data_IF_500543247610
#
_entry.id   IF_500543247610
#
_cell.length_a   1.000
_cell.length_b   1.000
_cell.length_c   1.000
_cell.angle_alpha   90.00
_cell.angle_beta   90.00
_cell.angle_gamma   90.00
#
_symmetry.space_group_name_H-M   'P 1'
#
loop_
_entity.id
_entity.type
_entity.pdbx_description
1 polymer ?
#
# COMPACT_ATOMS: atom_id res chain seq x y z
N UNK A 1 39.30 -14.07 5.90
CA UNK A 1 38.48 -13.97 7.06
C UNK A 1 36.94 -14.00 5.79
N UNK A 2 36.73 -15.06 6.37
CA UNK A 2 34.99 -15.39 5.36
C UNK A 2 34.02 -15.41 6.43
N UNK A 3 33.14 -14.74 6.04
CA UNK A 3 31.85 -14.42 5.82
C UNK A 3 31.03 -15.13 5.51
N UNK A 4 30.49 -16.18 6.64
CA UNK A 4 29.72 -17.14 6.35
C UNK A 4 28.20 -16.85 6.41
N UNK A 5 27.92 -16.38 5.35
CA UNK A 5 26.38 -15.72 5.18
C UNK A 5 25.37 -17.24 5.07
N UNK A 6 24.64 -17.74 6.53
CA UNK A 6 23.89 -18.53 6.57
C UNK A 6 22.30 -18.00 5.37
N UNK A 7 22.48 -18.88 4.21
CA UNK A 7 20.65 -18.39 3.77
C UNK A 7 19.92 -19.07 4.80
N UNK A 8 19.05 -18.40 5.20
CA UNK A 8 17.77 -18.68 5.93
C UNK A 8 17.07 -19.58 5.14
N UNK A 9 16.60 -20.46 4.69
CA UNK A 9 15.27 -21.23 4.08
C UNK A 9 13.62 -20.63 4.36
N UNK A 10 13.60 -19.49 3.71
CA UNK A 10 11.54 -18.93 3.38
C UNK A 10 11.41 -20.41 3.57
N UNK A 11 10.65 -20.23 4.82
CA UNK A 11 9.64 -21.25 5.50
C UNK A 11 8.28 -21.15 4.85
N UNK A 12 7.62 -21.74 3.91
CA UNK A 12 6.08 -21.61 3.01
C UNK A 12 5.56 -21.62 4.14
N UNK A 13 4.84 -20.36 4.43
CA UNK A 13 3.81 -19.72 5.15
C UNK A 13 2.36 -20.72 5.45
N UNK A 14 2.07 -20.97 6.97
CA UNK A 14 1.05 -21.27 6.98
C UNK A 14 -0.34 -21.28 6.22
N UNK A 15 -0.83 -21.80 5.89
CA UNK A 15 -2.61 -21.90 5.17
C UNK A 15 -2.92 -20.73 6.12
N UNK A 16 -3.60 -19.85 5.12
CA UNK A 16 -4.48 -18.80 5.80
C UNK A 16 -5.75 -19.50 6.91
N UNK A 17 -6.25 -18.83 7.76
CA UNK A 17 -6.94 -19.31 8.53
C UNK A 17 -8.25 -19.39 7.75
N UNK A 18 -9.47 -21.02 7.29
CA UNK A 18 -10.16 -20.06 6.54
C UNK A 18 -11.67 -19.76 7.00
N UNK A 19 -11.61 -18.88 8.13
CA UNK A 19 -12.61 -18.43 8.86
C UNK A 19 -12.20 -17.16 7.93
N UNK A 20 -13.52 -16.61 7.17
CA UNK A 20 -13.90 -15.26 7.25
C UNK A 20 -14.00 -14.42 8.34
N UNK A 21 -13.03 -13.60 8.83
CA UNK A 21 -12.98 -13.25 10.26
C UNK A 21 -14.28 -11.89 10.00
N UNK A 22 -15.30 -12.08 10.66
CA UNK A 22 -15.76 -10.52 10.23
C UNK A 22 -15.05 -9.34 10.88
N UNK A 23 -14.83 -8.81 10.10
CA UNK A 23 -14.10 -7.00 10.51
C UNK A 23 -15.30 -6.25 11.17
N UNK A 24 -15.29 -6.51 12.39
CA UNK A 24 -15.87 -6.00 13.46
C UNK A 24 -14.77 -4.88 14.20
N UNK A 25 -15.47 -3.46 13.37
CA UNK A 25 -14.97 -2.23 14.36
C UNK A 25 -13.26 -2.32 14.25
N UNK A 26 -12.65 -3.06 13.92
CA UNK A 26 -11.16 -2.75 14.58
C UNK A 26 -10.63 -1.55 13.78
N UNK A 27 -10.05 -0.60 14.42
CA UNK A 27 -8.97 0.28 14.18
C UNK A 27 -7.82 -0.22 14.47
N UNK A 28 -6.98 0.03 13.05
CA UNK A 28 -5.95 0.19 12.55
C UNK A 28 -4.77 1.02 12.98
N UNK A 29 -3.50 0.53 12.99
CA UNK A 29 -2.64 1.32 13.66
C UNK A 29 -1.17 0.64 12.51
N UNK A 30 -0.57 2.49 12.00
CA UNK A 30 0.25 2.42 11.20
C UNK A 30 0.94 3.53 11.65
N UNK A 31 2.69 2.92 11.01
CA UNK A 31 3.99 4.32 11.18
C UNK A 31 4.56 4.24 10.20
N UNK A 32 5.30 5.34 9.79
CA UNK A 32 6.61 5.66 9.22
C UNK A 32 7.52 4.92 9.90
N UNK A 33 8.60 4.45 9.17
CA UNK A 33 10.26 3.56 9.34
C UNK A 33 10.90 4.33 11.01
N UNK A 34 11.18 5.95 10.80
CA UNK A 34 11.20 6.37 12.26
C UNK A 34 10.27 6.62 12.97
N UNK A 35 9.12 6.19 13.13
CA UNK A 35 7.96 6.35 14.09
C UNK A 35 7.64 7.91 14.28
N UNK A 36 7.87 9.24 13.62
CA UNK A 36 7.38 10.07 13.81
C UNK A 36 6.23 10.81 12.97
N UNK A 37 5.78 9.96 12.04
CA UNK A 37 4.15 9.82 11.49
C UNK A 37 4.26 8.67 12.37
N UNK A 38 2.44 8.42 13.00
CA UNK A 38 1.65 7.63 13.33
C UNK A 38 0.25 7.92 12.65
N UNK A 39 -0.68 6.77 12.69
CA UNK A 39 -1.63 7.13 12.26
C UNK A 39 -3.13 6.07 12.46
N UNK A 40 -4.34 6.01 12.63
CA UNK A 40 -5.12 5.14 12.99
C UNK A 40 -5.98 5.28 12.00
N UNK A 41 -6.32 4.17 11.25
CA UNK A 41 -7.30 3.93 10.40
C UNK A 41 -8.57 2.92 10.93
N UNK A 42 -9.98 3.47 10.99
CA UNK A 42 -10.76 3.09 11.51
C UNK A 42 -11.95 2.64 10.34
N UNK A 43 -12.84 1.59 10.60
CA UNK A 43 -14.05 1.15 9.26
C UNK A 43 -13.17 0.17 8.68
N UNK A 44 -14.30 0.04 7.54
CA UNK A 44 -13.93 -1.11 6.40
C UNK A 44 -13.37 -0.58 5.42
N UNK A 45 -12.65 -1.46 4.80
CA UNK A 45 -11.46 -1.10 3.70
C UNK A 45 -12.49 -1.53 1.99
N UNK A 46 -12.69 -0.63 1.51
CA UNK A 46 -13.49 -0.33 0.71
C UNK A 46 -12.71 -1.72 -1.04
N UNK A 47 -11.30 -1.90 -0.93
CA UNK A 47 -10.98 -2.91 -1.21
C UNK A 47 -9.24 -2.78 -0.99
N UNK A 48 -8.64 -4.07 -1.15
CA UNK A 48 -7.12 -4.47 -0.78
C UNK A 48 -6.67 -4.39 -2.63
N UNK A 49 -5.77 -3.17 -3.01
CA UNK A 49 -5.22 -3.76 -4.12
C UNK A 49 -3.86 -3.21 -4.07
N UNK A 50 -3.29 -4.57 -5.41
CA UNK A 50 -2.33 -3.77 -5.60
C UNK A 50 -1.71 -3.49 -7.39
N UNK A 51 -0.88 -2.20 -6.97
CA UNK A 51 -0.48 -0.92 -8.10
C UNK A 51 0.82 -1.43 -8.70
N UNK A 52 0.69 -2.15 -9.92
CA UNK A 52 1.66 -2.16 -10.66
C UNK A 52 2.61 -0.84 -11.54
N UNK A 53 1.70 0.07 -11.87
CA UNK A 53 2.00 1.44 -12.71
C UNK A 53 3.56 2.07 -12.12
N UNK A 54 4.11 2.31 -13.10
CA UNK A 54 6.06 2.44 -12.69
C UNK A 54 6.03 3.52 -11.74
N UNK A 55 5.06 4.64 -11.35
CA UNK A 55 5.07 5.66 -10.26
C UNK A 55 4.89 4.91 -8.70
N UNK A 56 4.20 4.09 -9.10
CA UNK A 56 3.70 3.26 -7.27
C UNK A 56 4.80 2.43 -7.64
N UNK A 57 5.87 1.86 -8.14
CA UNK A 57 6.65 0.71 -8.44
C UNK A 57 7.94 1.80 -7.89
N UNK A 58 8.21 2.98 -8.50
CA UNK A 58 9.51 3.92 -7.93
C UNK A 58 9.23 4.32 -6.74
N UNK A 59 7.84 4.72 -6.22
CA UNK A 59 7.28 5.17 -4.97
C UNK A 59 7.91 3.87 -3.80
N UNK A 60 7.32 2.94 -4.07
CA UNK A 60 7.67 1.68 -3.09
C UNK A 60 8.78 0.99 -3.12
N UNK A 61 9.76 1.35 -3.80
CA UNK A 61 10.93 0.49 -4.13
C UNK A 61 10.89 -0.97 -4.39
N UNK A 62 9.50 -1.09 -4.94
CA UNK A 62 9.88 -2.73 -5.46
C UNK A 62 8.73 -2.78 -6.44
N UNK A 63 7.98 -4.06 -6.53
CA UNK A 63 7.50 -4.22 -7.97
C UNK A 63 6.22 -4.09 -7.94
N UNK A 64 5.78 -3.40 -6.98
CA UNK A 64 4.50 -2.71 -6.70
C UNK A 64 4.09 -2.05 -5.36
N UNK A 65 3.29 -1.55 -5.17
CA UNK A 65 2.55 -1.06 -4.19
C UNK A 65 1.18 -2.01 -3.49
N UNK A 66 1.30 -2.42 -2.51
CA UNK A 66 0.06 -2.85 -1.78
C UNK A 66 -0.81 -1.62 -0.80
N UNK A 67 -2.25 -0.98 -1.66
CA UNK A 67 -3.02 -0.20 -1.10
C UNK A 67 -4.12 -0.63 -0.42
N UNK A 68 -4.90 0.23 0.60
CA UNK A 68 -5.94 0.19 1.28
C UNK A 68 -6.27 1.06 0.77
N UNK A 69 -7.69 1.19 0.19
CA UNK A 69 -8.43 1.94 -0.27
C UNK A 69 -9.70 2.88 0.82
N UNK A 70 -9.76 3.59 0.73
CA UNK A 70 -10.41 4.16 2.12
C UNK A 70 -10.97 5.22 1.68
N UNK A 71 -12.34 5.93 2.78
CA UNK A 71 -12.41 7.37 2.82
C UNK A 71 -11.29 8.18 3.55
N UNK A 72 -10.98 9.11 3.04
CA UNK A 72 -10.25 9.91 3.72
C UNK A 72 -11.15 10.71 5.30
N UNK A 73 -11.71 10.15 5.60
CA UNK A 73 -12.39 10.62 6.85
C UNK A 73 -12.22 9.34 8.04
N UNK A 74 -11.65 8.21 6.92
CA UNK A 74 -11.47 7.14 7.86
C UNK A 74 -9.98 7.17 8.81
N UNK A 75 -8.94 8.09 8.11
CA UNK A 75 -7.41 7.91 8.41
C UNK A 75 -7.21 9.22 8.97
N UNK A 76 -6.94 8.92 10.61
CA UNK A 76 -6.61 9.77 11.51
C UNK A 76 -4.55 10.12 11.49
N UNK A 77 -3.93 11.35 11.14
CA UNK A 77 -2.42 11.09 11.04
C UNK A 77 -2.29 12.48 11.97
N UNK A 78 -1.08 11.81 12.44
CA UNK A 78 -0.32 12.54 13.96
C UNK A 78 1.43 12.75 13.01
N UNK A 79 1.54 13.82 13.38
CA UNK A 79 2.80 14.25 12.58
C UNK A 79 2.77 14.91 11.53
N UNK A 80 4.00 15.77 11.00
CA UNK A 80 3.86 16.51 9.76
C UNK A 80 4.55 15.48 8.68
N UNK A 81 3.33 15.48 7.46
CA UNK A 81 3.94 14.71 6.11
C UNK A 81 4.40 15.70 4.95
N UNK A 82 5.31 15.38 4.34
CA UNK A 82 5.39 16.14 2.83
C UNK A 82 4.73 15.91 2.10
N UNK A 83 4.57 15.75 1.15
CA UNK A 83 3.43 15.99 -0.26
C UNK A 83 4.76 16.11 -1.06
N UNK A 84 4.28 15.20 -2.37
CA UNK A 84 4.85 15.32 -3.85
C UNK A 84 3.57 15.28 -4.53
N UNK A 85 3.48 16.10 -5.17
CA UNK A 85 2.43 16.29 -6.58
C UNK A 85 2.88 15.27 -7.83
N UNK A 86 1.67 14.72 -7.90
CA UNK A 86 2.46 13.75 -9.21
C UNK A 86 1.19 13.97 -10.21
N UNK A 87 1.64 14.16 -11.10
CA UNK A 87 1.25 14.51 -12.79
C UNK A 87 1.21 13.44 -13.69
N UNK A 88 1.59 12.41 -14.04
CA UNK A 88 1.28 10.91 -14.17
C UNK A 88 2.80 11.42 -15.51
N UNK A 89 2.10 10.20 -16.19
CA UNK A 89 3.11 10.45 -17.43
C UNK A 89 3.00 11.08 -18.37
N UNK A 90 1.84 12.20 -18.39
CA UNK A 90 1.17 13.25 -19.25
C UNK A 90 1.49 14.38 -19.08
N UNK A 91 1.44 14.52 -17.75
CA UNK A 91 1.95 16.25 -16.79
C UNK A 91 0.52 16.92 -16.89
N UNK A 92 -0.54 16.54 -17.37
CA UNK A 92 -1.69 17.51 -18.17
C UNK A 92 -2.14 18.24 -16.58
N UNK A 93 -2.07 18.49 -15.46
CA UNK A 93 -2.18 18.23 -14.02
C UNK A 93 -1.51 17.08 -13.24
N UNK A 94 -1.99 17.85 -11.73
CA UNK A 94 -1.58 17.03 -10.59
C UNK A 94 -2.50 16.09 -10.39
N UNK A 95 -2.64 14.85 -10.56
CA UNK A 95 -3.28 13.29 -10.47
C UNK A 95 -3.24 13.01 -8.98
N UNK A 96 -2.33 12.45 -8.39
CA UNK A 96 -2.11 12.20 -6.94
C UNK A 96 -0.99 12.94 -6.46
N UNK A 97 -1.56 13.35 -5.14
CA UNK A 97 -0.71 14.01 -3.80
C UNK A 97 -0.80 12.88 -3.02
N UNK A 98 0.79 12.23 -2.79
CA UNK A 98 1.77 11.29 -2.42
C UNK A 98 1.73 11.96 -1.06
N UNK A 99 1.81 11.21 -0.36
CA UNK A 99 2.15 11.93 1.57
C UNK A 99 2.70 10.84 2.12
N UNK A 100 4.45 11.41 2.30
CA UNK A 100 4.90 10.51 3.26
C UNK A 100 5.60 11.03 4.00
N UNK A 101 6.82 10.21 4.52
CA UNK A 101 7.11 11.10 5.99
C UNK A 101 8.22 11.70 5.57
N UNK A 102 8.59 12.76 5.68
CA UNK A 102 9.50 14.17 5.42
C UNK A 102 11.22 13.65 5.84
N UNK A 103 10.87 13.21 7.11
CA UNK A 103 12.02 12.69 8.11
C UNK A 103 12.69 10.98 7.28
N UNK A 104 11.66 10.37 6.89
CA UNK A 104 12.72 9.09 6.46
C UNK A 104 11.92 8.51 5.31
N UNK A 105 11.12 9.16 4.36
CA UNK A 105 11.16 9.39 3.05
C UNK A 105 9.74 7.90 3.23
N UNK A 106 9.53 7.53 4.12
CA UNK A 106 8.11 6.08 4.18
C UNK A 106 6.79 7.11 3.81
N UNK A 107 6.36 6.16 2.63
CA UNK A 107 5.17 6.24 1.79
C UNK A 107 4.06 6.43 3.00
N UNK A 108 3.09 7.02 2.97
CA UNK A 108 1.99 6.98 4.10
C UNK A 108 0.41 6.63 3.38
N UNK A 109 0.04 8.03 2.51
CA UNK A 109 -0.96 7.32 1.94
C UNK A 109 -1.22 8.07 0.29
N UNK A 110 -1.65 7.77 -0.88
CA UNK A 110 -1.99 8.95 -1.69
C UNK A 110 -3.36 9.59 -1.69
N UNK A 111 -3.82 10.59 -2.10
CA UNK A 111 -4.70 11.08 -2.26
C UNK A 111 -5.51 11.15 -3.75
N UNK A 112 -6.09 10.27 -4.33
CA UNK A 112 -6.85 10.62 -5.92
C UNK A 112 -6.93 12.08 -6.01
N UNK A 113 -6.87 13.20 -7.10
CA UNK A 113 -7.43 14.32 -6.67
C UNK A 113 -8.83 14.34 -7.79
N UNK A 114 -9.04 13.24 -8.74
CA UNK A 114 -10.18 12.89 -9.59
C UNK A 114 -11.41 12.11 -8.54
N UNK A 115 -10.70 11.99 -7.53
CA UNK A 115 -11.99 11.00 -6.46
C UNK A 115 -11.50 11.67 -5.12
N UNK A 116 -12.68 12.52 -5.08
CA UNK A 116 -12.79 13.19 -3.87
C UNK A 116 -13.33 12.44 -2.61
N UNK A 117 -12.16 12.57 -1.49
CA UNK A 117 -12.59 12.03 -0.31
C UNK A 117 -12.51 10.29 -0.03
N UNK A 118 -11.13 9.55 -1.51
CA UNK A 118 -10.81 8.66 -1.21
C UNK A 118 -9.76 8.44 -1.36
N UNK A 119 -8.74 7.83 -0.39
CA UNK A 119 -7.70 7.82 -0.52
C UNK A 119 -7.32 6.24 -0.22
N UNK A 120 -5.39 6.04 -0.73
CA UNK A 120 -4.86 4.91 -0.55
C UNK A 120 -3.92 4.51 0.64
N UNK A 121 -4.02 4.06 1.27
CA UNK A 121 -3.15 4.07 2.67
C UNK A 121 -1.96 2.92 1.97
N UNK A 122 -0.93 3.09 2.35
CA UNK A 122 0.23 1.49 1.88
C UNK A 122 0.25 0.72 3.22
N UNK A 123 -0.33 -0.31 2.88
CA UNK A 123 -0.41 -1.73 3.30
C UNK A 123 0.91 -1.75 4.43
N UNK A 124 2.04 -1.85 3.63
CA UNK A 124 3.25 -1.82 4.26
C UNK A 124 3.40 -0.99 5.52
N UNK A 125 2.98 0.16 5.92
CA UNK A 125 3.11 1.10 7.04
C UNK A 125 2.05 0.76 8.25
N UNK A 126 1.25 -0.47 8.06
CA UNK A 126 0.56 -1.00 8.91
C UNK A 126 1.13 -1.70 10.01
N UNK A 127 0.81 -1.93 11.41
CA UNK A 127 1.41 -2.32 12.54
C UNK A 127 1.14 -4.01 12.37
N UNK A 128 0.17 -4.40 11.99
CA UNK A 128 -0.30 -5.54 12.11
C UNK A 128 -0.88 -5.84 10.63
N UNK A 129 -0.39 -6.36 9.82
CA UNK A 129 -0.80 -7.20 8.17
C UNK A 129 -1.14 -8.03 7.55
N UNK A 130 -0.55 -8.99 8.71
CA UNK A 130 -1.09 -10.79 8.46
C UNK A 130 -2.66 -11.13 7.69
N UNK A 131 -3.42 -9.99 7.76
CA UNK A 131 -4.53 -10.02 7.05
C UNK A 131 -4.89 -9.58 6.12
N UNK A 132 -3.91 -8.50 5.65
CA UNK A 132 -4.19 -7.40 3.96
C UNK A 132 -3.74 -8.74 3.33
N UNK A 133 -4.93 -9.16 2.53
CA UNK A 133 -5.13 -9.98 1.08
C UNK A 133 -5.92 -9.17 -0.05
N UNK A 134 -4.96 -8.94 -0.51
CA UNK A 134 -5.12 -8.32 -1.76
C UNK A 134 -5.83 -8.89 -3.02
N UNK A 135 -7.33 -8.16 -3.20
CA UNK A 135 -8.14 -9.07 -4.71
C UNK A 135 -8.46 -8.34 -5.54
N UNK A 136 -7.46 -7.70 -5.60
CA UNK A 136 -7.49 -5.91 -7.08
C UNK A 136 -6.28 -6.03 -7.16
N UNK A 137 -5.99 -6.28 -8.68
CA UNK A 137 -4.46 -5.86 -9.26
C UNK A 137 -5.01 -4.52 -10.10
N UNK A 138 -4.44 -3.58 -9.92
CA UNK A 138 -4.32 -2.48 -11.59
C UNK A 138 -2.85 -2.58 -12.53
N UNK A 139 -3.01 -1.66 -13.49
CA UNK A 139 -1.99 -1.76 -14.01
C UNK A 139 -1.01 -2.78 -14.95
N UNK A 140 -1.70 -3.62 -14.68
CA UNK A 140 -1.43 -4.94 -15.16
C UNK A 140 -0.12 -4.97 -16.46
N UNK A 141 -0.66 -3.78 -17.16
CA UNK A 141 0.39 -4.21 -18.50
C UNK A 141 1.52 -3.58 -18.28
N UNK A 142 1.81 -2.84 -16.72
CA UNK A 142 3.29 -2.64 -16.23
C UNK A 142 3.64 -3.97 -14.89
N UNK A 143 3.13 -4.81 -15.31
CA UNK A 143 3.54 -5.27 -14.28
C UNK A 143 4.92 -6.69 -14.51
N UNK A 144 5.50 -6.56 -13.32
CA UNK A 144 7.29 -7.49 -13.64
C UNK A 144 6.73 -9.06 -14.21
N UNK A 145 7.54 -9.35 -15.20
CA UNK A 145 7.10 -10.70 -16.26
C UNK A 145 7.39 -11.90 -14.98
N UNK A 146 8.08 -11.45 -13.59
CA UNK A 146 8.32 -12.79 -12.30
C UNK A 146 7.47 -12.83 -11.43
N UNK A 147 6.67 -11.60 -11.37
CA UNK A 147 6.00 -11.35 -10.25
C UNK A 147 4.22 -12.18 -10.83
N UNK A 148 3.92 -13.22 -9.94
CA UNK A 148 2.56 -14.26 -9.87
C UNK A 148 2.19 -13.88 -8.35
N UNK A 149 0.78 -13.10 -9.02
CA UNK A 149 -0.05 -12.93 -7.24
C UNK A 149 -1.58 -14.06 -7.71
N UNK A 150 -1.52 -14.94 -6.99
CA UNK A 150 -2.50 -16.01 -6.92
C UNK A 150 -3.93 -15.85 -6.37
N UNK A 151 -5.00 -15.99 -6.64
CA UNK A 151 -6.06 -15.50 -5.74
C UNK A 151 -6.71 -13.68 -6.07
N UNK A 152 -6.29 -13.44 -7.12
CA UNK A 152 -6.59 -12.16 -7.64
C UNK A 152 -8.19 -12.09 -8.40
N UNK A 153 -9.26 -11.29 -7.54
CA UNK A 153 -10.51 -11.45 -8.28
C UNK A 153 -10.83 -10.59 -9.44
N UNK A 154 -10.16 -9.48 -9.50
CA UNK A 154 -10.18 -8.04 -10.27
C UNK A 154 -8.71 -7.83 -10.65
N UNK A 155 -8.61 -7.91 -12.81
CA UNK A 155 -7.07 -7.73 -13.16
C UNK A 155 -7.66 -6.84 -14.14
N UNK A 156 -6.52 -5.14 -13.63
CA UNK A 156 -7.21 -4.67 -14.62
C UNK A 156 -5.78 -4.08 -15.38
N UNK A 157 -5.82 -4.29 -16.80
CA UNK A 157 -4.55 -3.47 -17.53
C UNK A 157 -4.17 -2.22 -17.29
N UNK A 158 -5.69 -1.04 -16.81
CA UNK A 158 -5.34 0.05 -16.73
C UNK A 158 -5.99 0.63 -15.23
N UNK A 159 -6.21 1.35 -14.94
CA UNK A 159 -7.42 1.58 -13.80
C UNK A 159 -8.60 2.77 -14.27
#
# INVERSE_FOLDING_TARGET
MGHNVRVARCVPGRSPPTTRARFDHMSRHGRCLCGSITYELTGDVIATAVCHCDNCQRQSGGAFSVNLVVHESQLAVTGDLATFEDRGEHNDGVYVLRRFCSSCGSPIYSALVETEGVIVVKAGTLDEKADVLPTVQAWCEHKQPWVDLPGMAVSMDRE
#
